data_IF_080988256442
#
_entry.id   IF_080988256442
#
_cell.length_a   1.000
_cell.length_b   1.000
_cell.length_c   1.000
_cell.angle_alpha   90.00
_cell.angle_beta   90.00
_cell.angle_gamma   90.00
#
_symmetry.space_group_name_H-M   'P 1'
#
loop_
_entity.id
_entity.type
_entity.pdbx_description
1 polymer ?
#
# COMPACT_ATOMS: atom_id res chain seq x y z
N UNK A 1 2.16 20.14 4.83
CA UNK A 1 3.46 18.91 4.68
C UNK A 1 2.59 17.39 3.98
N UNK A 2 2.38 17.48 2.58
CA UNK A 2 1.80 16.53 2.67
C UNK A 2 2.62 15.16 2.64
N UNK A 3 1.29 14.08 3.01
CA UNK A 3 2.05 12.68 3.64
C UNK A 3 2.01 12.05 2.68
N UNK A 4 3.47 10.90 2.47
CA UNK A 4 3.83 10.04 1.53
C UNK A 4 2.35 9.25 1.08
N UNK A 5 1.99 9.39 1.53
CA UNK A 5 0.47 8.24 1.41
C UNK A 5 0.17 8.92 0.79
N UNK A 6 -0.78 10.35 1.16
CA UNK A 6 -1.24 11.01 0.20
C UNK A 6 -1.25 11.10 -1.14
N UNK A 7 0.50 11.41 -1.54
CA UNK A 7 0.97 11.41 -3.08
C UNK A 7 0.51 9.61 -3.61
N UNK A 8 0.84 8.91 -2.65
CA UNK A 8 0.68 7.85 -3.33
C UNK A 8 -0.73 7.35 -3.94
N UNK A 9 -1.62 7.94 -2.89
CA UNK A 9 -3.42 7.69 -3.35
C UNK A 9 -3.70 8.64 -4.54
N UNK A 10 -3.26 10.05 -4.75
CA UNK A 10 -3.13 10.48 -5.41
C UNK A 10 -2.42 10.28 -7.32
N UNK A 11 -1.32 9.54 -6.65
CA UNK A 11 -0.58 8.98 -8.36
C UNK A 11 -1.53 7.47 -8.95
N UNK A 12 -2.36 7.29 -7.83
CA UNK A 12 -3.30 5.88 -7.80
C UNK A 12 -4.76 5.73 -7.84
N UNK A 13 -4.74 7.34 -8.32
CA UNK A 13 -6.49 7.52 -8.02
C UNK A 13 -6.97 6.48 -8.76
N UNK A 14 -6.90 5.90 -10.01
CA UNK A 14 -7.93 4.94 -10.12
C UNK A 14 -8.17 3.71 -9.65
N UNK A 15 -7.15 3.95 -8.67
CA UNK A 15 -6.87 2.44 -7.51
C UNK A 15 -8.02 2.90 -5.96
N UNK A 16 -7.44 3.79 -5.96
CA UNK A 16 -8.46 4.56 -4.72
C UNK A 16 -10.05 5.01 -5.42
N UNK A 17 -9.97 5.06 -6.42
CA UNK A 17 -11.85 5.44 -6.70
C UNK A 17 -12.20 3.96 -6.87
N UNK A 18 -11.40 2.90 -7.04
CA UNK A 18 -12.40 1.75 -7.70
C UNK A 18 -12.31 0.96 -5.81
N UNK A 19 -11.45 1.10 -4.68
CA UNK A 19 -11.22 0.60 -3.48
C UNK A 19 -12.59 0.35 -3.02
N UNK A 20 -13.53 1.66 -2.75
CA UNK A 20 -14.56 1.78 -1.95
C UNK A 20 -15.67 0.61 -2.92
N UNK A 21 -15.73 0.61 -4.22
CA UNK A 21 -16.47 -0.57 -4.89
C UNK A 21 -16.34 -1.87 -4.06
N UNK A 22 -15.22 -2.14 -3.52
CA UNK A 22 -15.31 -3.16 -3.20
C UNK A 22 -16.14 -4.17 -2.11
N UNK A 23 -15.97 -5.33 -2.19
CA UNK A 23 -17.40 -6.33 -1.32
C UNK A 23 -16.85 -5.81 -0.17
N UNK A 24 -15.76 -5.60 0.97
CA UNK A 24 -14.63 -5.73 1.58
C UNK A 24 -14.20 -4.58 1.91
N UNK A 25 -14.18 -3.67 3.53
CA UNK A 25 -13.36 -2.53 3.40
C UNK A 25 -12.23 -2.80 3.58
N UNK A 26 -11.43 -3.99 4.29
CA UNK A 26 -10.18 -3.85 4.06
C UNK A 26 -9.22 -4.72 3.46
N UNK A 27 -9.92 -4.96 2.13
CA UNK A 27 -9.65 -5.48 1.18
C UNK A 27 -8.03 -5.28 0.36
N UNK A 28 -7.15 -5.89 0.37
CA UNK A 28 -5.84 -5.69 0.00
C UNK A 28 -5.67 -6.00 -1.70
N UNK A 29 -6.68 -6.13 -1.91
CA UNK A 29 -6.84 -5.64 -3.43
C UNK A 29 -6.01 -7.17 -4.02
N UNK A 30 -5.36 -7.84 -3.38
CA UNK A 30 -4.32 -9.14 -4.31
C UNK A 30 -5.23 -10.45 -4.64
N UNK A 31 -6.07 -10.96 -3.66
CA UNK A 31 -6.82 -12.10 -3.73
C UNK A 31 -8.56 -12.40 -4.05
N UNK A 32 -8.59 -11.33 -2.98
CA UNK A 32 -9.92 -11.16 -2.43
C UNK A 32 -11.19 -11.26 -3.53
N UNK A 33 -12.29 -12.24 -3.24
CA UNK A 33 -13.06 -12.33 -4.26
C UNK A 33 -14.29 -10.93 -4.11
N UNK A 34 -15.09 -10.66 -5.16
CA UNK A 34 -15.59 -9.61 -5.24
C UNK A 34 -14.74 -8.22 -4.91
N UNK A 35 -13.09 -8.30 -5.07
CA UNK A 35 -12.46 -6.86 -5.01
C UNK A 35 -12.79 -6.38 -6.82
N UNK A 36 -13.10 -4.87 -6.73
CA UNK A 36 -13.44 -4.25 -7.88
C UNK A 36 -12.50 -3.93 -8.58
N UNK A 37 -10.92 -3.65 -7.77
CA UNK A 37 -9.84 -3.28 -8.33
C UNK A 37 -9.45 -4.20 -9.70
N UNK A 38 -9.66 -5.66 -8.61
CA UNK A 38 -9.22 -6.68 -9.33
C UNK A 38 -9.97 -7.31 -11.07
N UNK A 39 -11.36 -6.76 -10.72
CA UNK A 39 -12.51 -6.98 -11.94
C UNK A 39 -12.15 -5.27 -12.68
N UNK A 40 -11.52 -4.74 -12.13
CA UNK A 40 -11.38 -3.92 -13.50
C UNK A 40 -9.76 -4.22 -14.25
N UNK A 41 -8.92 -5.00 -13.64
CA UNK A 41 -7.70 -5.97 -13.95
C UNK A 41 -8.38 -6.30 -14.72
N UNK A 42 -8.72 -7.42 -14.64
CA UNK A 42 -9.66 -8.12 -15.48
C UNK A 42 -10.27 -7.97 -16.39
N UNK A 43 -10.92 -7.02 -16.62
CA UNK A 43 -11.51 -6.24 -17.44
C UNK A 43 -10.74 -5.36 -18.31
N UNK A 44 -9.19 -5.73 -18.36
CA UNK A 44 -8.38 -4.31 -18.79
C UNK A 44 -8.68 -2.82 -18.73
N UNK A 45 -9.65 -2.41 -17.46
CA UNK A 45 -9.49 -0.69 -16.99
C UNK A 45 -8.38 -0.34 -16.29
N UNK A 46 -7.47 -1.25 -15.47
CA UNK A 46 -6.66 -1.28 -14.91
C UNK A 46 -5.77 -2.28 -14.97
N UNK A 47 -3.93 -1.66 -15.33
CA UNK A 47 -3.17 -2.73 -15.51
C UNK A 47 -2.72 -3.36 -14.47
N UNK A 48 -2.44 -4.81 -14.29
CA UNK A 48 -1.78 -5.70 -13.23
C UNK A 48 -0.70 -5.30 -13.23
N UNK A 49 0.20 -4.59 -13.41
CA UNK A 49 1.51 -3.99 -13.37
C UNK A 49 1.49 -2.96 -12.40
N UNK A 50 0.42 -1.91 -12.92
CA UNK A 50 0.58 -0.81 -11.97
C UNK A 50 -0.47 -1.08 -10.81
N UNK A 51 -1.12 -2.17 -10.16
CA UNK A 51 -1.67 -2.48 -8.92
C UNK A 51 -0.74 -3.23 -7.94
N UNK A 52 0.37 -3.95 -8.84
CA UNK A 52 1.70 -4.45 -8.54
C UNK A 52 2.49 -3.10 -7.83
N UNK A 53 2.37 -2.15 -8.60
CA UNK A 53 3.29 -0.83 -7.94
C UNK A 53 2.61 -0.56 -6.96
N UNK A 54 1.60 -0.34 -7.27
CA UNK A 54 0.73 0.45 -6.36
C UNK A 54 1.07 -0.11 -4.48
N UNK A 55 0.66 -1.58 -5.06
CA UNK A 55 1.07 -2.24 -2.91
C UNK A 55 2.51 -2.42 -3.49
N UNK A 56 3.35 -2.74 -3.85
CA UNK A 56 4.91 -2.55 -3.80
C UNK A 56 5.23 -0.96 -3.22
N UNK A 57 4.74 0.11 -3.63
CA UNK A 57 5.05 1.42 -2.84
C UNK A 57 4.73 1.55 -1.40
N UNK A 58 3.08 0.98 -1.26
CA UNK A 58 2.36 1.10 0.13
C UNK A 58 3.10 0.55 0.57
N UNK A 59 3.64 -0.80 0.59
CA UNK A 59 4.42 -1.62 1.43
C UNK A 59 6.07 -0.90 1.72
N UNK A 60 6.37 -0.48 0.87
CA UNK A 60 7.54 0.07 1.16
C UNK A 60 7.34 1.89 1.77
N UNK A 61 6.79 2.16 1.43
CA UNK A 61 5.91 3.78 2.49
C UNK A 61 5.55 3.50 3.99
N UNK A 62 5.14 1.87 4.45
CA UNK A 62 4.74 1.59 5.68
C UNK A 62 6.04 1.08 6.06
N UNK A 63 6.89 0.90 5.85
CA UNK A 63 8.38 0.40 6.19
C UNK A 63 9.68 1.67 6.18
N UNK A 64 9.11 2.64 5.15
CA UNK A 64 10.22 3.44 5.52
C UNK A 64 9.86 4.96 5.93
N UNK A 65 8.62 4.88 6.67
CA UNK A 65 8.26 6.14 7.58
C UNK A 65 8.97 6.32 8.76
N UNK A 66 9.82 7.14 8.87
CA UNK A 66 10.41 7.73 9.73
C UNK A 66 9.72 7.52 10.52
N UNK A 67 9.52 7.14 11.73
CA UNK A 67 9.02 7.28 12.93
C UNK A 67 9.41 8.76 13.37
N UNK A 68 9.09 9.74 13.55
CA UNK A 68 9.91 11.09 14.07
C UNK A 68 9.68 10.86 15.47
N UNK A 69 10.44 9.75 15.86
CA UNK A 69 10.61 9.63 17.83
C UNK A 69 11.36 10.93 18.28
N UNK A 70 10.88 11.91 19.21
CA UNK A 70 11.74 12.60 20.16
C UNK A 70 12.99 12.25 20.24
N UNK A 71 13.75 12.84 21.50
CA UNK A 71 15.30 12.36 21.77
C UNK A 71 15.33 11.31 22.74
N UNK A 72 16.08 10.46 22.36
CA UNK A 72 16.73 9.34 23.07
C UNK A 72 16.36 8.54 23.22
N UNK A 73 17.17 7.31 22.96
CA UNK A 73 16.73 5.91 24.01
C UNK A 73 17.37 4.55 23.06
N UNK A 74 18.93 4.38 22.93
CA UNK A 74 19.51 3.22 23.05
C UNK A 74 19.40 2.33 22.32
N UNK A 75 19.58 1.86 20.94
CA UNK A 75 19.63 0.35 20.26
C UNK A 75 20.75 -0.86 20.89
N UNK A 76 19.91 -1.54 21.42
CA UNK A 76 20.46 -2.59 21.67
C UNK A 76 20.51 -3.83 20.70
N UNK A 77 21.25 -3.95 19.54
CA UNK A 77 21.26 -4.82 18.35
C UNK A 77 21.62 -6.21 19.09
N UNK A 78 20.43 -7.33 19.23
CA UNK A 78 20.80 -8.75 19.31
C UNK A 78 21.22 -9.39 18.12
N UNK A 79 22.55 -9.12 18.16
CA UNK A 79 23.00 -10.36 16.94
C UNK A 79 22.15 -11.70 17.51
N UNK A 80 21.75 -12.62 16.48
CA UNK A 80 21.14 -13.94 16.26
C UNK A 80 22.91 -14.49 15.69
N UNK A 81 22.52 -15.53 16.85
CA UNK A 81 23.48 -16.96 16.99
C UNK A 81 23.41 -17.69 16.22
N UNK A 82 24.79 -18.14 15.28
CA UNK A 82 24.31 -19.79 14.70
C UNK A 82 25.13 -20.45 15.49
#
# INVERSE_FOLDING_TARGET
MSDVADGIDTLFAEITELAPLCRFRDCTHAHEPGCAVQAAVASGALLADRLERWRNLLAENRDRTPVVSGPRGNKIVRKKKY
#
